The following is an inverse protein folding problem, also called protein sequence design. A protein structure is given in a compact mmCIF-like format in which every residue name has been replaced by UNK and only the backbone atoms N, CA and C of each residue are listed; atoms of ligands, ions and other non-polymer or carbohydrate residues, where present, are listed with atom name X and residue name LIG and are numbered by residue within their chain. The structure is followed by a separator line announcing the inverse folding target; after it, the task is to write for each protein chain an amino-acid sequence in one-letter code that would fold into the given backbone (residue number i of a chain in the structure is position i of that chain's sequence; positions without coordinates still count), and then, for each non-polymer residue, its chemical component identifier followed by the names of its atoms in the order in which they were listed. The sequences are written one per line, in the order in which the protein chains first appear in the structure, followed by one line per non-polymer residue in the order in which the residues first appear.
data_IF_120227836406
#
_entry.id   IF_120227836406
#
_cell.length_a   1.000
_cell.length_b   1.000
_cell.length_c   1.000
_cell.angle_alpha   90.00
_cell.angle_beta   90.00
_cell.angle_gamma   90.00
#
_symmetry.space_group_name_H-M   'P 1'
#
loop_
_entity.id
_entity.type
_entity.pdbx_description
1 polymer ?
#
# COMPACT_ATOMS: atom_id res chain seq x y z
N UNK A 1 4.00 14.81 2.63
CA UNK A 1 2.10 14.27 3.04
C UNK A 1 2.07 14.53 1.53
N UNK A 2 2.46 14.04 0.36
CA UNK A 2 1.75 13.98 -1.09
C UNK A 2 2.36 13.06 -1.69
N UNK A 3 2.27 11.44 -1.21
CA UNK A 3 3.02 10.54 -1.41
C UNK A 3 2.39 9.77 -2.61
N UNK A 4 1.50 9.38 -2.39
CA UNK A 4 -0.25 8.55 -2.74
C UNK A 4 -1.07 9.65 -3.60
N UNK A 5 -1.81 11.07 -3.09
CA UNK A 5 -2.98 11.86 -3.59
C UNK A 5 -2.59 12.52 -4.88
N UNK A 6 -2.93 12.33 -5.58
CA UNK A 6 -3.54 14.00 -6.08
C UNK A 6 -4.29 14.70 -5.66
N UNK A 7 -4.39 16.30 -6.00
CA UNK A 7 -5.03 17.14 -5.76
C UNK A 7 -6.63 17.07 -6.23
N UNK A 8 -6.81 15.83 -7.60
CA UNK A 8 -7.47 15.69 -8.03
C UNK A 8 -8.37 14.61 -7.68
N UNK A 9 -8.18 14.10 -6.45
CA UNK A 9 -8.91 13.22 -5.94
C UNK A 9 -8.40 11.19 -6.35
N UNK A 10 -7.40 11.38 -6.78
CA UNK A 10 -6.75 9.92 -7.21
C UNK A 10 -5.33 10.03 -7.45
N UNK A 11 -5.05 8.31 -6.88
CA UNK A 11 -3.77 8.00 -6.91
C UNK A 11 -2.64 8.83 -7.86
N UNK A 12 -1.54 8.68 -7.88
CA UNK A 12 -0.57 9.66 -8.40
C UNK A 12 0.40 8.04 -9.54
N UNK A 13 0.40 6.87 -8.78
CA UNK A 13 0.93 5.52 -9.59
C UNK A 13 -0.23 5.32 -10.40
N UNK A 14 -0.20 4.81 -11.33
CA UNK A 14 -0.68 3.22 -12.05
C UNK A 14 -1.01 2.53 -11.30
N UNK A 15 -1.85 1.40 -11.48
CA UNK A 15 -2.57 0.26 -11.57
C UNK A 15 -1.38 -0.51 -12.09
N UNK A 16 -0.66 -1.77 -11.29
CA UNK A 16 -1.12 -1.66 -9.74
C UNK A 16 -0.26 -1.60 -8.70
N UNK A 17 0.14 -0.40 -9.31
CA UNK A 17 1.18 0.24 -7.83
C UNK A 17 0.98 1.48 -7.50
N UNK A 18 -1.05 2.20 -7.78
CA UNK A 18 -1.56 2.78 -6.60
C UNK A 18 -1.56 3.05 -5.13
N UNK A 19 -1.10 1.68 -4.61
CA UNK A 19 -1.79 1.33 -3.24
C UNK A 19 -0.35 1.73 -2.07
N UNK A 20 0.86 1.78 -2.23
CA UNK A 20 1.60 2.20 -1.19
C UNK A 20 2.49 3.35 -1.60
N UNK A 21 1.80 4.43 -0.29
CA UNK A 21 3.49 5.39 -0.18
C UNK A 21 4.36 5.24 0.65
N UNK A 22 4.71 6.67 1.45
CA UNK A 22 5.70 6.38 2.43
C UNK A 22 5.41 6.30 3.53
N UNK A 23 6.37 6.22 4.49
CA UNK A 23 5.99 5.68 6.10
C UNK A 23 4.91 5.01 6.34
N UNK A 24 4.54 3.74 5.29
CA UNK A 24 3.53 3.06 6.17
C UNK A 24 1.98 3.40 5.79
N UNK A 25 1.85 4.41 4.68
CA UNK A 25 0.89 5.09 3.94
C UNK A 25 0.66 3.94 3.29
N UNK A 26 -1.01 3.83 2.82
CA UNK A 26 -1.32 3.00 2.15
C UNK A 26 -2.40 3.32 1.35
N UNK A 27 -3.02 3.50 0.01
CA UNK A 27 -4.62 3.88 -0.41
C UNK A 27 -4.97 2.34 -0.90
N UNK A 28 -6.09 2.66 -0.86
CA UNK A 28 -7.46 2.12 -1.91
C UNK A 28 -8.14 2.68 -2.52
N UNK A 29 -8.26 3.22 -4.11
CA UNK A 29 -9.10 3.63 -4.35
C UNK A 29 -10.15 2.53 -5.31
N UNK A 30 -11.09 3.60 -6.22
CA UNK A 30 -11.92 3.02 -7.37
C UNK A 30 -10.93 3.40 -8.25
N UNK A 31 -10.31 2.34 -8.72
CA UNK A 31 -9.94 2.23 -9.70
C UNK A 31 -10.48 2.36 -11.18
N UNK A 32 -9.69 2.93 -12.70
CA UNK A 32 -10.83 2.39 -13.35
C UNK A 32 -11.00 0.95 -13.92
N UNK A 33 -10.69 0.33 -12.90
CA UNK A 33 -11.53 -1.56 -12.96
C UNK A 33 -12.42 -1.38 -11.69
N UNK A 34 -13.14 -0.22 -11.23
CA UNK A 34 -14.17 -0.68 -10.02
C UNK A 34 -13.63 -1.04 -8.86
N UNK A 35 -14.43 -2.04 -8.23
CA UNK A 35 -14.51 -2.82 -6.93
C UNK A 35 -13.47 -3.35 -7.11
N UNK A 36 -12.89 -4.74 -8.23
CA UNK A 36 -12.41 -5.46 -8.40
C UNK A 36 -10.76 -5.06 -8.40
N UNK A 37 -10.68 -3.59 -8.83
CA UNK A 37 -9.30 -2.82 -8.82
C UNK A 37 -9.07 -3.02 -6.83
N UNK A 38 -10.56 -2.16 -6.44
CA UNK A 38 -10.10 -2.38 -5.08
C UNK A 38 -9.88 -3.44 -4.33
N UNK A 39 -10.42 -4.43 -4.77
CA UNK A 39 -9.97 -5.91 -4.07
C UNK A 39 -8.79 -6.54 -4.47
N UNK A 40 -7.90 -6.03 -5.12
CA UNK A 40 -6.54 -6.34 -5.71
C UNK A 40 -5.47 -5.75 -4.55
N UNK A 41 -5.89 -4.19 -4.91
CA UNK A 41 -5.20 -3.38 -3.76
C UNK A 41 -4.94 -3.95 -2.40
N UNK A 42 -6.25 -3.75 -1.76
CA UNK A 42 -6.67 -4.37 -0.30
C UNK A 42 -5.55 -5.45 -0.03
N UNK A 43 -5.80 -6.54 -1.69
CA UNK A 43 -4.88 -7.83 -0.94
C UNK A 43 -3.50 -7.81 -1.10
N UNK A 44 -2.98 -6.64 -1.94
CA UNK A 44 -1.28 -6.18 -1.70
C UNK A 44 -0.81 -5.67 -0.76
N UNK A 45 -1.87 -4.54 -0.12
CA UNK A 45 -1.18 -4.09 0.99
C UNK A 45 -1.60 -5.17 2.50
N UNK A 46 -2.47 -5.73 2.63
CA UNK A 46 -2.27 -6.76 3.28
C UNK A 46 -0.95 -7.84 3.13
N UNK A 47 -0.68 -8.46 2.25
CA UNK A 47 0.81 -8.54 1.59
C UNK A 47 1.83 -8.12 2.77
N UNK A 48 1.94 -6.97 1.81
CA UNK A 48 2.75 -5.69 2.21
C UNK A 48 3.45 -5.73 3.62
N UNK A 49 2.18 -5.53 4.39
CA UNK A 49 1.96 -5.27 5.93
C UNK A 49 2.53 -6.48 6.45
N UNK A 50 2.21 -7.86 6.23
CA UNK A 50 2.48 -8.86 7.05
C UNK A 50 4.24 -9.10 6.68
N UNK A 51 4.49 -9.10 5.36
CA UNK A 51 6.03 -8.89 5.32
C UNK A 51 6.78 -7.81 6.33
N UNK A 52 6.37 -6.78 6.48
CA UNK A 52 6.75 -5.66 6.88
C UNK A 52 7.04 -5.81 8.63
N UNK A 53 5.95 -6.41 9.13
CA UNK A 53 5.51 -7.15 10.12
C UNK A 53 7.04 -8.22 10.51
N UNK A 54 6.71 -9.18 10.06
CA UNK A 54 7.51 -10.04 9.99
C UNK A 54 9.25 -9.84 9.90
N UNK A 55 9.68 -8.81 9.37
CA UNK A 55 11.19 -8.49 8.59
C UNK A 55 11.31 -7.74 9.93
N UNK A 56 10.25 -7.02 10.56
CA UNK A 56 11.06 -6.19 11.72
C UNK A 56 10.46 -6.88 13.10
N UNK A 57 10.15 -7.64 13.30
CA UNK A 57 10.18 -8.99 14.41
C UNK A 57 11.27 -10.18 14.16
N UNK A 58 11.57 -10.04 13.26
CA UNK A 58 13.13 -10.69 12.80
C UNK A 58 13.85 -9.81 13.80
N UNK A 59 14.20 -8.36 13.37
CA UNK A 59 15.03 -7.62 13.32
C UNK A 59 15.36 -7.41 14.82
N UNK A 60 14.33 -7.40 15.59
CA UNK A 60 14.15 -7.32 16.76
C UNK A 60 14.94 -8.67 17.71
N UNK A 61 13.98 -9.52 17.15
CA UNK A 61 15.24 -10.81 17.37
C UNK A 61 16.47 -10.61 17.31
N UNK A 62 17.03 -10.60 16.42
CA UNK A 62 18.07 -10.58 16.13
C UNK A 62 19.21 -9.49 16.73
N UNK A 63 18.44 -8.05 17.05
CA UNK A 63 19.13 -6.74 18.27
C UNK A 63 19.42 -7.76 19.79
N UNK A 64 18.03 -8.67 20.30
CA UNK A 64 18.84 -8.83 21.22
C UNK A 64 19.60 -9.98 21.67
#
# INVERSE_FOLDING_TARGET
RRDVFTERWGNKRAFPNCWKGDNGLYAVEFTKRGLMGASMEAKRIAQDFEICWKSEAKQLSAAL
#
